data_IF_164785821865
#
_entry.id   IF_164785821865
#
_cell.length_a   1.000
_cell.length_b   1.000
_cell.length_c   1.000
_cell.angle_alpha   90.00
_cell.angle_beta   90.00
_cell.angle_gamma   90.00
#
_symmetry.space_group_name_H-M   'P 1'
#
loop_
_entity.id
_entity.type
_entity.pdbx_description
1 polymer ?
#
# COMPACT_ATOMS: atom_id res chain seq x y z
N UNK A 1 -37.22 -34.10 -12.55
CA UNK A 1 -35.79 -33.98 -11.11
C UNK A 1 -36.32 -32.58 -10.37
N UNK A 2 -36.65 -31.78 -11.44
CA UNK A 2 -37.18 -30.44 -10.36
C UNK A 2 -38.04 -30.43 -9.33
N UNK A 3 -39.12 -31.20 -9.14
CA UNK A 3 -39.85 -30.92 -8.33
C UNK A 3 -39.19 -31.58 -6.50
N UNK A 4 -38.18 -32.45 -6.64
CA UNK A 4 -37.37 -32.80 -5.57
C UNK A 4 -36.22 -31.28 -4.83
N UNK A 5 -36.00 -30.89 -5.83
CA UNK A 5 -35.01 -30.01 -5.15
C UNK A 5 -35.94 -28.84 -4.92
N UNK A 6 -36.89 -28.40 -5.22
CA UNK A 6 -38.51 -27.21 -4.74
C UNK A 6 -38.45 -27.44 -3.30
N UNK A 7 -39.02 -28.48 -3.33
CA UNK A 7 -39.46 -29.26 -1.49
C UNK A 7 -38.34 -28.94 -0.36
N UNK A 8 -36.86 -29.53 -1.35
CA UNK A 8 -36.02 -29.04 -0.16
C UNK A 8 -35.25 -28.10 -0.30
N UNK A 9 -35.94 -27.12 -0.61
CA UNK A 9 -35.64 -25.43 -1.14
C UNK A 9 -36.72 -24.82 0.31
N UNK A 10 -37.75 -25.16 0.00
CA UNK A 10 -38.74 -24.84 1.03
C UNK A 10 -38.45 -25.43 2.45
N UNK A 11 -38.38 -27.07 2.20
CA UNK A 11 -37.97 -27.43 3.83
C UNK A 11 -37.04 -26.67 4.29
N UNK A 12 -35.53 -26.31 4.09
CA UNK A 12 -34.64 -25.37 4.64
C UNK A 12 -35.42 -24.31 4.91
N UNK A 13 -35.46 -23.13 3.88
CA UNK A 13 -36.64 -22.15 4.66
C UNK A 13 -37.27 -22.21 5.71
N UNK A 14 -38.27 -23.24 5.96
CA UNK A 14 -38.96 -23.28 7.10
C UNK A 14 -37.91 -23.96 8.01
N UNK A 15 -37.29 -24.53 8.02
CA UNK A 15 -36.29 -24.95 9.16
C UNK A 15 -35.39 -23.23 9.68
N UNK A 16 -35.07 -22.76 8.93
CA UNK A 16 -34.10 -21.66 9.27
C UNK A 16 -35.21 -20.31 9.70
N UNK A 17 -36.48 -19.90 8.91
CA UNK A 17 -37.68 -19.33 9.31
C UNK A 17 -37.58 -20.16 11.10
N UNK A 18 -38.31 -21.22 11.53
CA UNK A 18 -38.34 -21.91 12.86
C UNK A 18 -36.87 -21.72 13.56
N UNK A 19 -35.87 -21.39 13.26
CA UNK A 19 -35.01 -21.65 13.74
C UNK A 19 -34.41 -20.30 14.83
N UNK A 20 -34.95 -19.23 13.81
CA UNK A 20 -34.92 -17.68 13.61
C UNK A 20 -35.83 -16.75 14.49
N UNK A 21 -37.22 -17.54 14.22
CA UNK A 21 -38.13 -17.62 15.38
C UNK A 21 -38.01 -17.86 16.51
N UNK A 22 -37.22 -19.12 17.41
CA UNK A 22 -36.81 -19.32 18.38
C UNK A 22 -36.02 -18.24 19.03
N UNK A 23 -34.91 -18.29 18.35
CA UNK A 23 -33.59 -17.06 18.71
C UNK A 23 -34.31 -15.73 18.64
N UNK A 24 -35.42 -15.07 18.18
CA UNK A 24 -35.90 -14.02 18.19
C UNK A 24 -37.00 -14.00 19.93
N UNK A 25 -37.24 -15.31 20.00
CA UNK A 25 -37.99 -15.46 21.17
C UNK A 25 -37.41 -15.54 22.85
N UNK A 26 -35.87 -15.57 22.17
CA UNK A 26 -34.72 -15.64 23.53
C UNK A 26 -34.93 -14.01 24.12
N UNK A 27 -35.00 -13.11 22.91
CA UNK A 27 -34.74 -11.78 23.10
C UNK A 27 -35.88 -11.28 24.04
N UNK A 28 -36.05 -10.66 25.62
CA UNK A 28 -36.98 -10.12 26.25
C UNK A 28 -36.66 -8.78 25.28
N UNK A 29 -38.55 -8.66 25.63
CA UNK A 29 -39.09 -7.09 24.81
C UNK A 29 -39.35 -7.63 23.61
N UNK A 30 -39.51 -8.56 22.95
CA UNK A 30 -39.64 -8.60 21.31
C UNK A 30 -41.06 -9.34 21.39
N UNK A 31 -42.29 -9.13 20.98
CA UNK A 31 -43.98 -8.94 21.27
C UNK A 31 -44.09 -9.35 19.70
N UNK A 32 -43.22 -9.72 18.64
CA UNK A 32 -43.74 -9.76 17.66
C UNK A 32 -42.64 -10.69 16.75
N UNK A 33 -41.95 -11.44 17.36
CA UNK A 33 -40.44 -12.83 17.13
C UNK A 33 -40.69 -13.09 15.51
N UNK A 34 -41.66 -13.15 15.40
CA UNK A 34 -42.22 -14.37 13.71
C UNK A 34 -41.77 -12.92 12.83
N UNK A 35 -42.74 -11.74 12.89
CA UNK A 35 -42.43 -10.63 11.67
C UNK A 35 -41.17 -10.06 11.53
N UNK A 36 -40.21 -10.12 12.83
CA UNK A 36 -38.68 -9.87 12.89
C UNK A 36 -37.52 -10.93 12.11
N UNK A 37 -37.97 -12.28 12.40
CA UNK A 37 -38.06 -13.62 11.52
C UNK A 37 -37.60 -13.17 9.90
N UNK A 38 -39.26 -12.94 9.98
CA UNK A 38 -39.68 -12.63 8.02
C UNK A 38 -39.04 -11.48 7.94
N UNK A 39 -38.30 -10.13 8.57
CA UNK A 39 -37.90 -9.24 8.07
C UNK A 39 -36.17 -9.30 7.70
N UNK A 40 -35.57 -10.16 8.96
CA UNK A 40 -34.42 -10.20 8.93
C UNK A 40 -33.89 -11.57 7.59
N UNK A 41 -34.73 -11.92 7.09
CA UNK A 41 -34.91 -13.20 5.94
C UNK A 41 -35.01 -12.34 4.85
N UNK A 42 -35.99 -11.29 4.18
CA UNK A 42 -35.89 -10.69 3.28
C UNK A 42 -34.66 -9.67 3.17
N UNK A 43 -34.12 -9.09 4.44
CA UNK A 43 -32.97 -8.95 4.63
C UNK A 43 -31.68 -9.45 4.06
N UNK A 44 -31.53 -10.38 4.28
CA UNK A 44 -30.26 -11.46 4.14
C UNK A 44 -30.68 -11.72 2.52
N UNK A 45 -32.11 -12.38 2.11
CA UNK A 45 -32.10 -12.13 0.51
C UNK A 45 -31.57 -11.48 -0.26
N UNK A 46 -31.88 -9.89 0.08
CA UNK A 46 -31.53 -8.58 -0.69
C UNK A 46 -30.04 -8.03 -0.75
N UNK A 47 -29.56 -8.85 0.62
CA UNK A 47 -27.97 -8.56 1.10
C UNK A 47 -27.21 -9.64 0.06
N UNK A 48 -27.70 -10.78 -0.69
CA UNK A 48 -27.36 -12.05 -1.27
C UNK A 48 -27.71 -10.85 -2.86
N UNK A 49 -28.72 -10.83 -3.48
CA UNK A 49 -28.90 -9.97 -4.12
C UNK A 49 -28.47 -8.86 -4.85
N UNK A 50 -28.05 -8.03 -3.78
CA UNK A 50 -27.02 -7.04 -4.21
C UNK A 50 -25.54 -7.67 -4.41
N UNK A 51 -25.17 -8.37 -3.92
CA UNK A 51 -23.87 -9.09 -4.07
C UNK A 51 -23.87 -10.08 -5.40
N UNK A 52 -24.91 -10.92 -5.67
CA UNK A 52 -24.95 -11.25 -6.92
C UNK A 52 -25.15 -10.05 -8.57
N UNK A 53 -25.73 -8.94 -8.37
CA UNK A 53 -25.37 -7.99 -8.80
C UNK A 53 -24.58 -7.47 -8.75
N UNK A 54 -23.74 -7.24 -8.33
CA UNK A 54 -22.46 -6.78 -8.04
C UNK A 54 -21.35 -7.56 -8.65
N UNK A 55 -21.02 -8.91 -8.43
CA UNK A 55 -20.36 -9.56 -9.10
C UNK A 55 -20.58 -9.65 -10.41
N UNK A 56 -21.57 -10.10 -11.13
CA UNK A 56 -22.31 -10.06 -12.23
C UNK A 56 -21.75 -8.46 -13.25
N UNK A 57 -22.03 -7.60 -12.44
CA UNK A 57 -21.93 -5.83 -13.05
C UNK A 57 -19.84 -6.14 -13.13
N UNK A 58 -18.95 -6.67 -12.05
CA UNK A 58 -18.12 -6.59 -12.84
C UNK A 58 -17.60 -7.26 -13.60
N UNK A 59 -18.31 -8.78 -13.58
CA UNK A 59 -17.79 -9.48 -14.35
C UNK A 59 -18.24 -8.73 -16.08
N UNK A 60 -18.72 -8.15 -15.98
CA UNK A 60 -19.48 -7.57 -17.04
C UNK A 60 -18.53 -6.30 -17.97
N UNK A 61 -18.59 -5.34 -17.02
CA UNK A 61 -17.22 -4.36 -16.41
C UNK A 61 -15.69 -4.90 -16.58
N UNK A 62 -15.05 -6.08 -16.57
CA UNK A 62 -13.97 -6.48 -16.63
C UNK A 62 -12.90 -5.93 -17.64
N UNK A 63 -12.29 -4.82 -17.35
CA UNK A 63 -11.39 -4.84 -18.60
C UNK A 63 -10.24 -5.76 -18.53
N UNK A 64 -10.38 -6.40 -19.95
CA UNK A 64 -9.65 -7.23 -20.25
C UNK A 64 -9.09 -6.60 -20.79
N UNK A 65 -7.48 -6.96 -21.30
CA UNK A 65 -6.64 -6.83 -22.43
C UNK A 65 -6.90 -7.59 -23.63
N UNK A 66 -6.32 -7.11 -24.65
CA UNK A 66 -6.57 -7.79 -26.32
C UNK A 66 -6.10 -8.90 -25.75
N UNK A 67 -4.71 -9.29 -25.00
CA UNK A 67 -4.05 -10.63 -25.15
C UNK A 67 -4.71 -11.79 -24.22
N UNK A 68 -5.39 -11.21 -23.15
CA UNK A 68 -6.47 -12.16 -21.97
C UNK A 68 -7.88 -12.37 -23.06
N UNK A 69 -7.89 -12.07 -24.05
CA UNK A 69 -9.32 -12.27 -24.65
C UNK A 69 -8.75 -13.44 -25.62
N UNK A 70 -7.86 -13.78 -25.83
CA UNK A 70 -7.54 -14.45 -26.94
C UNK A 70 -6.82 -16.05 -26.38
N UNK A 71 -7.29 -15.84 -24.84
CA UNK A 71 -6.75 -17.21 -24.35
C UNK A 71 -8.57 -18.55 -24.27
N UNK A 72 -8.62 -18.48 -25.27
CA UNK A 72 -10.46 -18.98 -25.09
C UNK A 72 -10.67 -20.45 -24.91
N UNK A 73 -9.50 -21.22 -24.96
CA UNK A 73 -9.78 -22.74 -24.68
C UNK A 73 -9.50 -23.21 -22.85
N UNK A 74 -10.24 -22.66 -21.86
CA UNK A 74 -9.68 -23.12 -20.89
C UNK A 74 -10.90 -23.91 -20.17
N UNK A 75 -10.88 -25.33 -20.16
CA UNK A 75 -12.04 -26.38 -19.79
C UNK A 75 -12.18 -26.58 -18.28
N UNK A 76 -11.26 -26.04 -17.29
CA UNK A 76 -11.88 -25.65 -15.83
C UNK A 76 -12.83 -24.62 -15.67
N UNK A 77 -12.78 -23.80 -16.28
CA UNK A 77 -13.96 -22.44 -16.18
C UNK A 77 -15.46 -22.70 -15.78
N UNK A 78 -16.06 -23.51 -15.82
CA UNK A 78 -17.64 -23.81 -15.47
C UNK A 78 -17.76 -24.00 -13.98
N UNK A 79 -16.84 -24.80 -13.83
CA UNK A 79 -16.64 -25.23 -12.33
C UNK A 79 -16.22 -24.23 -11.33
N UNK A 80 -15.15 -23.46 -11.62
CA UNK A 80 -14.77 -22.80 -10.84
C UNK A 80 -15.67 -21.37 -11.25
N UNK A 81 -16.38 -21.14 -12.15
CA UNK A 81 -17.28 -20.00 -12.17
C UNK A 81 -18.52 -20.18 -10.97
N UNK A 82 -18.94 -21.46 -11.10
CA UNK A 82 -20.23 -21.80 -9.59
C UNK A 82 -19.86 -21.95 -8.28
N UNK A 83 -18.46 -21.96 -8.31
CA UNK A 83 -17.73 -22.00 -6.97
C UNK A 83 -17.02 -20.85 -6.16
N UNK A 84 -17.65 -20.10 -7.52
CA UNK A 84 -17.01 -18.41 -7.18
C UNK A 84 -18.21 -17.31 -6.46
N UNK A 85 -19.24 -17.69 -7.70
CA UNK A 85 -20.67 -17.44 -7.12
C UNK A 85 -21.24 -17.67 -5.92
N UNK A 86 -21.21 -19.16 -6.45
CA UNK A 86 -21.82 -19.37 -4.81
C UNK A 86 -21.13 -18.91 -3.45
N UNK A 87 -19.77 -18.83 -3.11
CA UNK A 87 -19.00 -18.39 -2.40
C UNK A 87 -19.28 -16.68 -2.11
N UNK A 88 -19.54 -16.00 -3.04
CA UNK A 88 -19.78 -14.83 -3.14
C UNK A 88 -21.08 -14.48 -2.57
N UNK A 89 -22.35 -15.65 -3.02
CA UNK A 89 -23.52 -15.57 -2.69
C UNK A 89 -23.32 -15.57 -1.05
N UNK A 90 -22.69 -16.40 -0.18
CA UNK A 90 -22.25 -17.00 0.74
C UNK A 90 -21.77 -16.21 2.02
N UNK A 91 -20.88 -15.55 1.27
CA UNK A 91 -19.95 -14.54 1.99
C UNK A 91 -20.42 -13.46 2.79
N UNK A 92 -20.57 -13.19 3.97
CA UNK A 92 -21.02 -12.27 4.80
C UNK A 92 -20.56 -10.85 4.50
N UNK A 93 -19.15 -10.88 4.13
CA UNK A 93 -18.53 -9.26 3.81
C UNK A 93 -18.89 -9.04 1.92
N UNK A 94 -19.90 -8.29 1.48
CA UNK A 94 -20.13 -7.22 0.18
C UNK A 94 -19.13 -6.83 -0.31
N UNK A 95 -18.14 -6.65 0.22
CA UNK A 95 -16.59 -6.23 -0.14
C UNK A 95 -16.09 -6.52 -0.88
N UNK A 96 -15.98 -8.29 -0.75
CA UNK A 96 -15.31 -9.46 -1.54
C UNK A 96 -16.02 -9.59 -2.89
N UNK A 97 -17.38 -9.38 -3.18
CA UNK A 97 -18.39 -9.38 -4.51
C UNK A 97 -17.09 -9.22 -5.69
N UNK A 98 -16.75 -7.69 -5.58
CA UNK A 98 -15.46 -7.30 -6.30
C UNK A 98 -14.25 -8.12 -6.57
N UNK A 99 -13.77 -8.82 -5.57
CA UNK A 99 -12.99 -10.06 -5.50
C UNK A 99 -13.38 -11.24 -6.45
N UNK A 100 -14.23 -11.54 -5.69
CA UNK A 100 -14.53 -12.81 -6.21
C UNK A 100 -14.80 -12.65 -8.06
N UNK A 101 -15.35 -11.41 -8.44
CA UNK A 101 -15.68 -11.19 -10.09
C UNK A 101 -13.96 -11.18 -10.96
N UNK A 102 -13.39 -10.25 -10.23
CA UNK A 102 -11.66 -10.52 -11.06
C UNK A 102 -11.33 -11.93 -11.03
N UNK A 103 -11.43 -12.56 -9.66
CA UNK A 103 -10.83 -14.03 -9.95
C UNK A 103 -11.40 -14.62 -10.50
N UNK A 104 -12.65 -14.66 -11.11
CA UNK A 104 -13.27 -15.20 -11.95
C UNK A 104 -12.90 -15.19 -13.38
N UNK A 105 -12.52 -13.84 -13.38
CA UNK A 105 -12.37 -13.46 -14.90
C UNK A 105 -10.77 -13.77 -15.10
N UNK A 106 -10.07 -13.63 -13.91
CA UNK A 106 -8.46 -14.08 -13.84
C UNK A 106 -8.25 -15.55 -14.23
N UNK A 107 -9.45 -16.70 -13.78
CA UNK A 107 -9.48 -17.87 -14.05
C UNK A 107 -9.55 -18.50 -15.65
N UNK A 108 -10.41 -17.41 -16.10
CA UNK A 108 -10.94 -17.46 -17.53
C UNK A 108 -9.81 -17.59 -18.19
N UNK A 109 -9.42 -15.90 -18.39
CA UNK A 109 -8.68 -15.53 -19.42
C UNK A 109 -7.21 -14.77 -19.34
N UNK A 110 -6.98 -15.13 -17.87
CA UNK A 110 -5.67 -15.67 -17.44
C UNK A 110 -4.90 -16.73 -17.07
N UNK A 111 -3.21 -16.24 -17.15
CA UNK A 111 -2.80 -17.46 -17.11
C UNK A 111 -2.23 -17.90 -15.92
N UNK A 112 -3.23 -18.88 -15.01
CA UNK A 112 -3.26 -19.42 -14.04
C UNK A 112 -3.01 -20.78 -14.25
N UNK A 113 -2.02 -21.45 -13.53
CA UNK A 113 -1.75 -23.27 -13.55
C UNK A 113 -2.92 -23.77 -12.27
N UNK A 114 -3.61 -24.79 -12.86
CA UNK A 114 -3.90 -25.80 -12.14
C UNK A 114 -4.41 -25.86 -10.76
N UNK A 115 -3.06 -25.98 -10.64
CA UNK A 115 -2.68 -25.69 -8.89
C UNK A 115 -3.28 -24.47 -8.14
N UNK A 116 -2.41 -23.48 -8.46
CA UNK A 116 -2.67 -22.08 -8.17
C UNK A 116 -4.20 -21.92 -8.13
N UNK A 117 -5.01 -22.28 -9.21
CA UNK A 117 -6.59 -21.82 -9.18
C UNK A 117 -7.48 -21.95 -8.53
N UNK A 118 -7.08 -23.49 -7.71
CA UNK A 118 -7.91 -24.05 -6.63
C UNK A 118 -7.03 -23.62 -5.65
N UNK A 119 -6.27 -23.25 -4.88
CA UNK A 119 -5.49 -22.53 -4.14
C UNK A 119 -5.90 -20.86 -3.98
N UNK A 120 -6.08 -20.42 -4.95
CA UNK A 120 -6.41 -18.79 -4.91
C UNK A 120 -7.98 -19.27 -4.80
N UNK A 121 -8.83 -20.00 -5.29
CA UNK A 121 -10.32 -20.01 -4.89
C UNK A 121 -10.62 -20.57 -3.42
N UNK A 122 -9.70 -21.25 -2.75
CA UNK A 122 -10.07 -21.71 -1.27
C UNK A 122 -9.32 -20.33 -0.48
N UNK A 123 -8.13 -19.64 -0.84
CA UNK A 123 -7.88 -18.67 -0.36
C UNK A 123 -8.81 -17.60 -0.31
N UNK A 124 -9.10 -16.97 -1.39
CA UNK A 124 -10.17 -15.96 -1.37
C UNK A 124 -11.24 -16.00 -0.60
N UNK A 125 -11.93 -17.43 -0.24
CA UNK A 125 -13.43 -17.88 0.57
C UNK A 125 -12.73 -17.80 1.69
N UNK A 126 -11.40 -18.19 2.12
CA UNK A 126 -11.27 -17.99 3.70
C UNK A 126 -10.38 -16.66 4.10
N UNK A 127 -10.06 -15.62 3.21
CA UNK A 127 -9.78 -14.19 4.03
C UNK A 127 -10.54 -13.22 3.96
N UNK A 128 -10.63 -12.66 5.16
CA UNK A 128 -11.34 -11.97 5.09
C UNK A 128 -11.11 -10.31 4.40
N UNK A 129 -11.63 -9.46 3.74
CA UNK A 129 -11.34 -8.44 3.58
C UNK A 129 -10.48 -7.68 3.81
N UNK A 130 -10.28 -7.52 5.18
CA UNK A 130 -9.08 -6.72 5.60
C UNK A 130 -7.88 -7.59 5.72
N UNK A 131 -8.10 -8.92 5.62
CA UNK A 131 -6.62 -9.65 4.93
C UNK A 131 -5.91 -9.36 3.57
N UNK A 132 -6.98 -9.30 2.99
CA UNK A 132 -6.78 -9.12 1.33
C UNK A 132 -6.36 -7.05 1.27
N UNK A 133 -6.64 -6.39 2.00
CA UNK A 133 -6.61 -5.47 2.36
C UNK A 133 -4.87 -4.96 2.99
N UNK A 134 -4.02 -5.75 3.50
CA UNK A 134 -3.04 -5.77 4.13
C UNK A 134 -2.08 -6.11 3.25
N UNK A 135 -2.92 -7.26 2.27
CA UNK A 135 -2.00 -8.05 1.45
C UNK A 135 -1.41 -7.18 0.38
N UNK A 136 -2.64 -6.37 -0.34
CA UNK A 136 -2.41 -5.45 -1.62
C UNK A 136 -1.76 -4.28 -0.87
N UNK A 137 -1.81 -3.78 0.00
CA UNK A 137 -0.75 -2.64 0.79
C UNK A 137 1.06 -3.09 0.95
N UNK A 138 0.98 -4.22 1.38
CA UNK A 138 2.50 -5.24 1.03
C UNK A 138 2.78 -5.24 -0.41
N UNK A 139 1.87 -5.53 -1.37
CA UNK A 139 1.72 -5.57 -2.48
C UNK A 139 2.21 -4.13 -3.12
N UNK A 140 1.74 -3.14 -2.86
CA UNK A 140 2.10 -1.31 -3.17
C UNK A 140 3.32 -1.10 -2.58
N UNK A 141 3.31 -1.69 -1.56
CA UNK A 141 4.93 -1.00 -0.85
C UNK A 141 6.03 -2.26 -1.45
N UNK A 142 5.66 -3.02 -2.13
CA UNK A 142 6.50 -3.70 -3.17
C UNK A 142 7.31 -3.37 -4.35
N UNK A 143 6.06 -2.47 -4.64
CA UNK A 143 6.88 -1.87 -5.85
C UNK A 143 6.76 -0.23 -6.21
N UNK A 144 6.87 0.29 -4.61
CA UNK A 144 6.76 2.12 -4.73
C UNK A 144 7.40 2.33 -3.54
N UNK A 145 7.97 3.38 -3.17
CA UNK A 145 8.90 4.06 -2.26
C UNK A 145 7.81 5.05 -1.58
N UNK A 146 6.94 4.32 -0.53
CA UNK A 146 5.66 4.56 -0.29
C UNK A 146 6.43 5.62 1.42
N UNK A 147 5.94 6.57 1.88
CA UNK A 147 6.13 7.30 3.12
C UNK A 147 5.55 6.79 3.99
N UNK A 148 6.16 6.39 5.15
CA UNK A 148 5.73 5.95 6.36
C UNK A 148 4.88 6.72 7.07
N UNK A 149 3.79 6.51 8.30
CA UNK A 149 2.98 7.25 9.28
C UNK A 149 4.37 7.94 10.11
N UNK A 150 5.30 7.26 10.37
CA UNK A 150 6.23 7.47 11.47
C UNK A 150 7.46 7.54 10.68
N UNK A 151 9.02 8.10 11.09
CA UNK A 151 10.02 8.58 10.84
C UNK A 151 10.13 8.79 8.96
N UNK A 152 11.26 9.05 8.95
CA UNK A 152 11.59 9.55 7.25
C UNK A 152 12.12 8.23 6.34
N UNK A 153 12.03 6.97 6.85
CA UNK A 153 13.06 6.11 5.72
C UNK A 153 11.68 5.74 4.66
N UNK A 154 11.64 4.95 4.19
CA UNK A 154 10.99 4.17 3.22
C UNK A 154 10.38 3.48 3.56
N UNK A 155 8.79 3.10 3.28
CA UNK A 155 7.93 1.61 4.29
C UNK A 155 8.25 0.63 3.72
N UNK A 156 8.99 -0.39 4.99
CA UNK A 156 9.34 -1.23 4.35
C UNK A 156 8.17 -2.47 4.26
N UNK A 157 8.15 -3.67 3.48
CA UNK A 157 7.22 -4.76 3.56
C UNK A 157 7.08 -5.29 4.99
N UNK A 158 8.17 -5.54 5.91
CA UNK A 158 8.57 -6.16 6.48
C UNK A 158 7.21 -5.00 7.99
N UNK A 159 7.84 -3.66 7.56
CA UNK A 159 7.14 -2.61 8.67
C UNK A 159 5.28 -2.87 8.59
N UNK A 160 4.72 -3.07 7.36
CA UNK A 160 3.20 -3.48 6.64
C UNK A 160 2.94 -4.78 7.81
N UNK A 161 3.77 -5.68 7.93
CA UNK A 161 3.74 -7.01 8.66
C UNK A 161 3.96 -7.05 10.04
N UNK A 162 4.72 -5.73 10.59
CA UNK A 162 4.77 -6.09 11.89
C UNK A 162 3.85 -5.71 12.66
N UNK A 163 3.72 -7.02 13.61
CA UNK A 163 2.82 -6.85 14.86
C UNK A 163 2.64 -5.74 15.65
N UNK A 164 3.76 -5.08 15.87
CA UNK A 164 3.46 -3.11 16.99
C UNK A 164 2.91 -2.68 16.12
N UNK A 165 2.48 -2.63 15.09
CA UNK A 165 2.03 -1.18 14.25
C UNK A 165 0.42 -1.53 13.67
N UNK A 166 0.29 -2.95 14.40
CA UNK A 166 -1.11 -3.32 13.59
C UNK A 166 -2.14 -3.10 14.98
N UNK A 167 -3.32 -3.73 14.44
CA UNK A 167 -4.33 -4.07 15.74
C UNK A 167 -4.23 -5.16 16.06
N UNK A 168 -4.39 -5.43 16.95
CA UNK A 168 -4.32 -7.48 17.48
C UNK A 168 -5.36 -8.09 16.74
N UNK A 169 -6.58 -7.62 16.01
CA UNK A 169 -7.22 -8.45 14.82
C UNK A 169 -6.05 -9.07 13.46
N UNK A 170 -5.68 -7.47 13.32
CA UNK A 170 -4.82 -8.03 11.82
C UNK A 170 -3.34 -8.32 12.35
N UNK A 171 -2.89 -8.52 13.81
CA UNK A 171 -1.88 -8.90 13.77
C UNK A 171 -2.49 -10.63 13.50
N UNK A 172 -3.37 -11.11 13.60
CA UNK A 172 -3.84 -12.88 13.43
C UNK A 172 -3.75 -12.53 11.69
N UNK A 173 -4.19 -12.01 10.76
CA UNK A 173 -3.87 -12.49 9.60
C UNK A 173 -2.81 -12.46 8.98
N UNK A 174 -1.75 -12.27 9.93
CA UNK A 174 -0.47 -12.50 9.31
C UNK A 174 0.05 -14.12 9.58
N UNK A 175 -0.90 -15.02 10.20
CA UNK A 175 -0.46 -16.36 10.49
C UNK A 175 -1.35 -16.77 9.24
N UNK A 176 -2.68 -16.33 8.92
CA UNK A 176 -3.29 -17.11 8.10
C UNK A 176 -2.75 -16.70 6.36
N UNK A 177 -2.58 -15.76 5.95
CA UNK A 177 -1.30 -15.18 5.24
C UNK A 177 -0.17 -16.02 5.19
N UNK A 178 0.69 -16.16 6.25
CA UNK A 178 1.72 -17.51 6.48
C UNK A 178 1.22 -18.45 5.68
N UNK A 179 0.40 -19.24 6.38
CA UNK A 179 -0.01 -20.51 6.45
C UNK A 179 -0.64 -20.70 5.17
N UNK A 180 -1.16 -19.30 4.30
CA UNK A 180 -1.67 -19.94 2.47
C UNK A 180 -0.43 -19.67 2.14
N UNK A 181 0.50 -18.91 2.28
CA UNK A 181 2.26 -19.02 1.82
C UNK A 181 1.91 -17.91 1.12
N UNK A 182 0.81 -16.83 1.68
CA UNK A 182 0.97 -15.49 0.52
C UNK A 182 2.08 -14.58 1.44
N UNK A 183 2.40 -14.71 2.35
CA UNK A 183 3.68 -13.98 3.11
C UNK A 183 4.65 -14.92 3.40
N UNK A 184 6.02 -14.22 3.90
CA UNK A 184 6.97 -14.62 4.14
C UNK A 184 7.70 -13.68 5.08
N UNK A 185 9.04 -13.78 6.16
CA UNK A 185 9.61 -12.93 6.62
C UNK A 185 9.94 -11.72 6.08
N UNK A 186 10.46 -11.87 4.76
CA UNK A 186 10.90 -11.10 3.62
C UNK A 186 9.30 -9.91 3.36
N UNK A 187 8.45 -10.07 3.61
CA UNK A 187 7.16 -9.50 3.02
C UNK A 187 6.05 -10.41 1.98
N UNK A 188 5.56 -9.69 1.34
CA UNK A 188 4.59 -10.76 0.00
C UNK A 188 5.97 -11.66 -0.74
N UNK A 189 5.21 -12.81 -0.75
CA UNK A 189 5.59 -13.90 -2.00
C UNK A 189 5.36 -13.60 -3.16
N UNK A 190 5.84 -14.24 -4.26
CA UNK A 190 5.42 -14.52 -5.38
C UNK A 190 4.10 -14.82 -5.66
N UNK A 191 3.94 -15.79 -5.35
CA UNK A 191 2.49 -16.52 -4.85
C UNK A 191 1.22 -15.53 -4.41
N UNK A 192 1.84 -14.81 -3.55
CA UNK A 192 1.11 -13.41 -2.54
C UNK A 192 0.56 -12.37 -3.64
N UNK A 193 1.63 -12.25 -4.72
CA UNK A 193 1.84 -11.33 -5.39
C UNK A 193 1.08 -11.60 -7.00
N UNK A 194 0.90 -12.85 -7.32
CA UNK A 194 0.37 -13.64 -8.25
C UNK A 194 -1.57 -13.26 -7.64
N UNK A 195 -1.55 -13.89 -6.64
CA UNK A 195 -2.84 -13.76 -5.99
C UNK A 195 -3.32 -12.27 -6.34
N UNK A 196 -2.95 -11.73 -5.55
CA UNK A 196 -3.55 -10.34 -5.48
C UNK A 196 -3.76 -9.23 -6.90
N UNK A 197 -2.67 -10.08 -8.03
CA UNK A 197 -2.72 -9.37 -9.44
C UNK A 197 -4.27 -10.24 -10.18
N UNK A 198 -4.43 -11.36 -9.20
CA UNK A 198 -5.45 -12.21 -9.97
C UNK A 198 -7.25 -11.77 -9.38
N UNK A 199 -6.77 -10.80 -8.24
CA UNK A 199 -8.31 -10.26 -7.61
C UNK A 199 -8.18 -9.37 -7.60
N UNK A 200 -7.31 -8.47 -7.41
CA UNK A 200 -7.33 -7.00 -7.91
C UNK A 200 -7.07 -6.49 -9.49
N UNK A 201 -8.09 -4.95 -10.00
CA UNK A 201 -7.73 -4.35 -11.33
C UNK A 201 -6.68 -3.25 -10.98
N UNK A 202 -5.82 -3.23 -11.99
CA UNK A 202 -4.80 -2.64 -12.02
C UNK A 202 -4.53 -1.31 -11.33
N UNK A 203 -5.65 -0.35 -11.96
CA UNK A 203 -6.08 0.67 -10.97
C UNK A 203 -5.68 0.84 -9.77
N UNK A 204 -6.43 -0.11 -8.65
CA UNK A 204 -6.71 -0.85 -7.80
C UNK A 204 -5.33 -1.15 -6.79
N UNK A 205 -4.22 -1.46 -7.85
CA UNK A 205 -2.93 -1.24 -7.47
C UNK A 205 -2.35 -0.68 -7.39
N UNK A 206 -2.58 0.41 -6.99
CA UNK A 206 -1.73 2.00 -6.55
C UNK A 206 -1.70 2.41 -5.52
N UNK A 207 -0.80 3.02 -5.08
CA UNK A 207 -0.51 4.06 -4.11
C UNK A 207 -2.23 5.00 -3.76
N UNK A 208 -2.25 5.73 -4.76
CA UNK A 208 -3.66 6.11 -4.88
C UNK A 208 -4.85 5.87 -4.66
N UNK A 209 -4.76 4.37 -4.87
CA UNK A 209 -5.91 3.75 -4.74
C UNK A 209 -6.55 3.63 -2.95
N UNK A 210 -4.99 3.31 -2.16
CA UNK A 210 -5.13 3.07 -1.16
C UNK A 210 -4.81 4.23 -0.24
N UNK A 211 -4.68 5.94 -0.55
CA UNK A 211 -4.34 7.02 -0.17
C UNK A 211 -2.76 6.88 0.29
N UNK A 212 -2.10 5.93 0.27
CA UNK A 212 -0.71 5.73 0.72
C UNK A 212 0.36 7.30 -0.50
N UNK A 213 0.83 8.11 0.03
CA UNK A 213 2.14 9.02 -0.19
C UNK A 213 2.99 8.29 -0.70
N UNK A 214 3.43 9.00 -1.69
CA UNK A 214 4.94 7.94 -2.47
C UNK A 214 6.17 9.51 -2.45
N UNK A 215 7.27 8.94 -1.97
CA UNK A 215 8.46 9.61 -2.25
C UNK A 215 8.59 10.53 -3.79
N UNK A 216 8.73 11.89 -3.82
CA UNK A 216 9.02 12.22 -5.22
C UNK A 216 10.70 11.76 -5.33
N UNK A 217 11.07 11.91 -6.62
CA UNK A 217 12.80 11.53 -6.83
C UNK A 217 12.71 12.38 -8.08
N UNK A 218 14.18 12.53 -8.12
CA UNK A 218 15.40 11.82 -7.22
C UNK A 218 15.49 12.49 -5.71
N UNK A 219 16.19 12.03 -4.98
CA UNK A 219 15.86 12.58 -3.43
C UNK A 219 16.99 13.51 -3.24
N UNK A 220 17.34 14.00 -1.78
CA UNK A 220 18.34 15.22 -1.21
C UNK A 220 18.78 14.26 -0.57
N UNK A 221 20.15 15.16 -0.60
CA UNK A 221 21.26 14.63 -0.15
C UNK A 221 21.36 15.38 1.02
N UNK A 222 21.55 15.34 2.46
CA UNK A 222 22.29 16.35 3.81
C UNK A 222 23.61 16.07 3.85
N UNK A 223 24.44 16.27 4.17
CA UNK A 223 25.97 16.09 4.42
C UNK A 223 25.82 16.76 6.49
N UNK A 224 25.73 15.99 6.74
CA UNK A 224 25.26 16.25 8.40
C UNK A 224 26.80 15.97 9.13
N UNK A 225 27.12 17.08 10.49
CA UNK A 225 28.36 16.88 11.13
C UNK A 225 27.71 15.57 12.06
N UNK A 226 28.49 15.01 12.75
CA UNK A 226 28.26 13.66 13.77
C UNK A 226 27.66 14.09 14.87
N UNK A 227 27.29 15.50 15.30
CA UNK A 227 26.49 16.13 15.61
C UNK A 227 25.38 16.09 15.97
N UNK A 228 24.22 15.79 16.81
CA UNK A 228 22.44 15.76 16.62
C UNK A 228 21.97 17.74 16.61
N UNK A 229 21.79 17.85 14.92
CA UNK A 229 21.19 19.12 15.20
C UNK A 229 19.75 19.29 14.90
N UNK A 230 19.19 20.01 15.84
CA UNK A 230 17.84 19.86 15.62
C UNK A 230 16.78 20.62 14.76
N UNK A 231 17.22 21.74 14.03
CA UNK A 231 17.42 22.37 13.21
C UNK A 231 17.52 21.76 11.68
N UNK A 232 17.96 20.62 11.44
CA UNK A 232 18.61 19.44 10.26
C UNK A 232 17.22 18.68 10.29
N UNK A 233 16.98 18.08 11.76
CA UNK A 233 15.76 17.28 11.66
C UNK A 233 14.18 18.11 11.49
N UNK A 234 13.87 19.17 12.06
CA UNK A 234 12.76 20.16 11.59
C UNK A 234 12.92 20.39 9.71
N UNK A 235 14.19 20.55 9.01
CA UNK A 235 13.96 21.05 7.68
C UNK A 235 13.47 19.23 7.23
N UNK A 236 14.30 18.55 7.71
CA UNK A 236 13.75 17.13 7.31
C UNK A 236 12.45 16.74 7.40
N UNK A 237 11.81 17.30 8.46
CA UNK A 237 10.31 16.81 8.50
C UNK A 237 9.48 17.66 8.01
N UNK A 238 9.58 19.05 7.52
CA UNK A 238 9.14 20.08 6.60
C UNK A 238 9.19 19.34 5.04
N UNK A 239 10.28 18.79 4.52
CA UNK A 239 10.58 18.44 3.31
C UNK A 239 9.69 17.34 3.10
N UNK A 240 9.44 16.63 4.75
CA UNK A 240 8.46 15.48 4.38
C UNK A 240 6.94 15.67 3.86
N UNK A 241 6.48 16.64 4.34
CA UNK A 241 5.41 16.86 4.63
C UNK A 241 5.27 16.83 2.79
N UNK A 242 6.40 17.61 1.98
CA UNK A 242 6.54 18.04 0.81
C UNK A 242 6.59 16.45 -0.06
N UNK A 243 6.65 15.34 0.38
CA UNK A 243 7.41 14.37 0.56
C UNK A 243 8.53 13.92 -0.60
N UNK A 244 9.26 14.97 -0.05
CA UNK A 244 10.93 15.16 -0.98
C UNK A 244 11.18 14.59 0.53
N UNK A 245 12.31 13.28 -0.29
CA UNK A 245 12.91 12.14 0.81
C UNK A 245 14.58 12.98 0.87
N UNK A 246 14.98 12.93 2.65
CA UNK A 246 16.16 13.07 2.42
C UNK A 246 16.94 11.83 3.27
N UNK A 247 18.32 12.01 2.54
CA UNK A 247 19.54 10.90 2.88
C UNK A 247 20.19 11.94 3.61
N UNK A 248 20.71 11.21 5.12
CA UNK A 248 21.83 12.04 5.54
C UNK A 248 22.66 10.87 5.32
N UNK A 249 24.01 11.83 5.10
CA UNK A 249 25.25 11.80 4.49
C UNK A 249 26.09 12.19 5.61
N UNK A 250 26.86 11.37 6.49
CA UNK A 250 28.23 11.83 6.92
C UNK A 250 29.49 12.74 6.29
N UNK A 251 30.05 13.27 6.72
CA UNK A 251 30.44 14.36 6.32
C UNK A 251 32.02 14.07 6.34
N UNK A 252 32.32 13.37 7.71
CA UNK A 252 33.00 12.44 8.12
C UNK A 252 33.96 11.46 7.46
N UNK A 253 32.80 10.78 6.18
CA UNK A 253 33.06 9.90 5.53
C UNK A 253 32.78 10.27 4.27
N UNK A 254 32.73 11.88 4.01
CA UNK A 254 32.83 11.97 2.57
C UNK A 254 33.79 11.45 1.55
N UNK A 255 33.07 10.82 0.16
CA UNK A 255 34.30 10.69 -0.80
C UNK A 255 33.06 10.74 -1.71
N UNK A 256 33.22 12.02 -2.79
CA UNK A 256 32.52 11.75 -3.97
C UNK A 256 32.18 10.16 -5.12
N UNK A 257 33.29 9.64 -5.01
CA UNK A 257 33.07 8.63 -5.99
C UNK A 257 32.76 7.14 -4.72
N UNK A 258 32.81 7.29 -3.66
CA UNK A 258 31.94 6.03 -2.79
C UNK A 258 30.46 6.59 -2.37
N UNK A 259 30.62 7.97 -2.55
CA UNK A 259 28.64 8.08 -2.21
C UNK A 259 27.80 8.14 -3.65
N UNK A 260 28.46 8.14 -4.64
CA UNK A 260 27.54 8.57 -5.71
C UNK A 260 26.81 9.80 -5.78
N UNK A 261 27.02 10.83 -5.31
CA UNK A 261 26.27 12.12 -5.22
C UNK A 261 25.43 12.50 -6.69
N UNK A 262 26.19 12.30 -7.80
CA UNK A 262 24.93 12.49 -8.95
C UNK A 262 23.84 11.76 -9.15
N UNK A 263 23.44 10.78 -7.69
CA UNK A 263 22.26 10.27 -7.74
C UNK A 263 21.19 11.43 -7.57
N UNK A 264 21.37 12.29 -6.59
CA UNK A 264 20.80 13.21 -5.72
C UNK A 264 20.51 14.58 -6.56
N UNK A 265 18.98 15.02 -6.46
CA UNK A 265 18.44 16.36 -7.07
C UNK A 265 18.96 17.36 -6.56
N UNK A 266 19.33 17.37 -4.98
CA UNK A 266 19.86 18.57 -4.32
C UNK A 266 21.07 17.86 -3.37
N UNK A 267 22.12 18.81 -2.88
CA UNK A 267 22.80 18.55 -2.13
C UNK A 267 22.49 19.28 -0.66
N UNK A 268 22.37 19.31 0.45
CA UNK A 268 22.43 20.22 1.52
C UNK A 268 23.94 20.53 2.47
N UNK A 269 24.24 21.28 3.15
CA UNK A 269 25.36 21.59 3.55
C UNK A 269 24.70 21.83 5.13
N UNK A 270 24.41 20.80 5.98
CA UNK A 270 24.11 21.23 7.43
C UNK A 270 25.15 20.76 7.62
N UNK A 271 25.66 21.72 9.25
CA UNK A 271 26.20 21.31 9.84
C UNK A 271 27.77 22.18 10.18
N UNK A 272 28.18 22.01 11.53
CA UNK A 272 29.60 22.89 11.68
C UNK A 272 30.28 21.73 11.70
N UNK A 273 31.21 22.78 10.23
CA UNK A 273 32.44 21.34 9.98
C UNK A 273 33.56 22.19 10.23
N UNK A 274 33.67 22.63 11.06
CA UNK A 274 35.25 23.49 11.89
C UNK A 274 36.26 21.95 12.37
N UNK A 275 35.44 21.16 12.55
CA UNK A 275 36.40 20.02 13.03
C UNK A 275 36.46 18.97 11.98
N UNK A 276 36.53 19.17 10.91
CA UNK A 276 36.46 18.55 9.42
C UNK A 276 38.23 18.54 8.78
N UNK A 277 38.60 17.01 8.64
CA UNK A 277 39.92 17.26 7.97
C UNK A 277 40.73 17.88 7.10
N UNK A 278 41.69 18.52 6.45
CA UNK A 278 41.91 19.52 5.69
C UNK A 278 41.33 18.58 4.46
N UNK A 279 42.00 18.05 4.76
CA UNK A 279 42.17 16.75 3.00
C UNK A 279 40.58 16.73 2.26
N UNK A 280 39.51 15.96 3.52
CA UNK A 280 38.42 16.14 3.18
C UNK A 280 37.32 17.31 3.16
N UNK A 281 37.89 18.29 3.93
CA UNK A 281 37.66 19.83 3.08
C UNK A 281 37.52 20.35 1.71
N UNK A 282 38.77 19.92 1.17
CA UNK A 282 39.22 20.58 0.20
C UNK A 282 38.52 18.98 -0.77
N UNK A 283 38.23 18.24 -0.76
CA UNK A 283 37.68 17.20 -1.25
C UNK A 283 36.25 17.80 -1.54
N UNK A 284 35.27 18.57 -0.88
CA UNK A 284 33.76 18.76 -0.23
C UNK A 284 34.05 19.70 -1.35
N UNK A 285 35.25 21.24 -1.01
CA UNK A 285 35.37 22.50 -1.75
C UNK A 285 35.36 21.88 -3.21
N UNK A 286 36.21 20.99 -3.78
CA UNK A 286 36.47 20.75 -5.08
C UNK A 286 34.63 20.21 -5.75
N UNK A 287 34.37 19.41 -5.49
CA UNK A 287 33.14 18.37 -5.90
C UNK A 287 31.98 19.89 -5.91
N UNK A 288 31.94 20.72 -4.94
CA UNK A 288 30.65 21.53 -4.70
C UNK A 288 31.32 22.90 -5.69
N UNK A 289 32.52 23.06 -5.75
CA UNK A 289 33.18 24.08 -7.16
C UNK A 289 32.46 23.10 -8.78
N UNK A 290 32.63 22.12 -8.51
CA UNK A 290 32.25 21.15 -9.94
C UNK A 290 31.05 21.18 -10.17
N UNK A 291 30.14 21.31 -9.00
CA UNK A 291 28.52 21.06 -9.13
C UNK A 291 28.01 21.90 -8.10
N UNK A 292 28.39 23.40 -8.11
CA UNK A 292 27.33 24.59 -8.09
C UNK A 292 26.11 24.58 -7.51
N UNK A 293 25.22 24.14 -8.70
CA UNK A 293 24.07 23.99 -9.29
C UNK A 293 22.96 23.14 -8.23
N UNK A 294 24.14 21.88 -7.84
CA UNK A 294 23.30 21.14 -7.15
C UNK A 294 23.65 21.34 -5.11
N UNK A 295 24.26 22.33 -4.57
CA UNK A 295 24.78 22.60 -3.37
C UNK A 295 24.06 24.25 -2.94
N UNK A 296 23.48 23.89 -1.43
CA UNK A 296 22.61 24.59 -0.99
C UNK A 296 23.34 24.70 0.71
N UNK A 297 23.89 25.69 0.82
CA UNK A 297 23.93 25.98 2.12
C UNK A 297 22.94 26.76 3.25
N UNK A 298 22.57 25.98 4.34
CA UNK A 298 21.47 26.35 5.36
C UNK A 298 22.64 27.46 6.89
N UNK A 299 23.37 27.79 6.09
CA UNK A 299 23.97 28.99 6.97
C UNK A 299 25.15 28.60 7.99
N UNK A 300 25.66 27.17 7.83
CA UNK A 300 26.54 26.75 8.00
C UNK A 300 27.96 27.19 7.11
N UNK A 301 29.51 27.83 7.60
CA UNK A 301 30.26 27.72 6.89
C UNK A 301 31.43 26.13 6.92
N UNK A 302 31.96 26.23 5.65
CA UNK A 302 33.01 25.02 5.45
C UNK A 302 34.48 25.98 6.43
N UNK A 303 35.04 25.03 6.68
CA UNK A 303 36.30 25.61 7.73
C UNK A 303 37.11 25.97 6.86
N UNK A 304 37.26 26.22 5.33
CA UNK A 304 38.20 27.30 4.65
C UNK A 304 37.74 28.82 4.17
N UNK A 305 38.38 29.60 4.91
CA UNK A 305 38.06 30.94 4.24
C UNK A 305 37.54 31.37 3.25
N UNK A 306 37.77 30.70 2.07
CA UNK A 306 37.29 30.81 0.44
C UNK A 306 35.50 30.40 0.74
N UNK A 307 35.41 31.90 -0.28
CA UNK A 307 33.77 32.12 -0.30
C UNK A 307 33.41 30.79 -1.85
N UNK A 308 32.56 29.46 -0.94
CA UNK A 308 32.65 28.68 -2.17
C UNK A 308 31.20 29.23 -2.95
N UNK A 309 31.06 29.36 -4.49
CA UNK A 309 30.24 29.90 -4.85
C UNK A 309 29.05 28.49 -5.03
N UNK A 310 28.32 28.62 -3.56
CA UNK A 310 26.57 27.59 -3.65
C UNK A 310 25.76 28.21 -4.90
N UNK A 311 24.84 27.62 -5.00
CA UNK A 311 23.42 27.67 -5.81
C UNK A 311 22.70 29.08 -5.07
N UNK A 312 22.57 28.47 -3.67
CA UNK A 312 21.77 29.66 -2.38
C UNK A 312 22.30 29.30 -1.34
N UNK A 313 22.25 29.97 -0.51
CA UNK A 313 22.29 30.54 0.50
C UNK A 313 20.99 31.20 1.28
N UNK A 314 20.44 30.18 2.92
CA UNK A 314 19.90 30.71 3.24
C UNK A 314 19.72 31.43 4.43
N UNK A 315 19.55 32.58 4.99
CA UNK A 315 19.31 33.20 6.21
C UNK A 315 18.92 31.81 7.84
N UNK A 316 19.61 32.17 8.68
CA UNK A 316 19.03 31.84 9.75
C UNK A 316 17.84 32.40 10.40
N UNK A 317 17.16 33.38 9.98
CA UNK A 317 16.08 34.14 10.62
C UNK A 317 14.88 33.40 9.77
N UNK A 318 15.15 32.32 8.61
CA UNK A 318 13.92 32.37 8.27
C UNK A 318 13.55 30.30 8.84
N UNK A 319 12.18 30.50 8.57
CA UNK A 319 11.83 29.48 9.51
C UNK A 319 12.02 28.22 8.52
N UNK A 320 12.23 26.91 9.35
CA UNK A 320 12.35 25.80 8.13
C UNK A 320 11.22 25.42 7.27
N UNK A 321 10.07 25.89 7.82
CA UNK A 321 9.45 25.60 6.82
C UNK A 321 9.17 26.09 5.25
N UNK A 322 9.82 27.54 5.73
CA UNK A 322 10.07 28.37 4.09
C UNK A 322 10.87 28.08 3.65
N UNK A 323 12.52 27.77 4.54
CA UNK A 323 13.65 27.01 3.81
C UNK A 323 13.38 25.99 2.88
N UNK A 324 12.38 24.64 3.49
CA UNK A 324 12.09 23.62 2.85
C UNK A 324 11.16 23.95 1.56
N UNK A 325 10.14 24.91 1.70
CA UNK A 325 9.30 24.98 0.44
C UNK A 325 10.27 25.97 -0.46
N UNK A 326 11.12 26.42 -0.50
CA UNK A 326 11.93 27.45 -0.78
C UNK A 326 13.03 26.51 -1.90
N UNK A 327 13.58 25.16 -1.12
CA UNK A 327 14.21 24.43 -1.38
C UNK A 327 14.15 23.75 -2.80
N UNK A 328 12.55 22.80 -2.42
CA UNK A 328 11.36 22.26 -3.07
C UNK A 328 11.32 23.13 -4.46
N UNK A 329 10.96 24.13 -4.23
CA UNK A 329 10.85 25.14 -5.65
C UNK A 329 12.08 25.20 -6.52
N UNK A 330 13.10 25.23 -5.75
CA UNK A 330 14.11 25.24 -6.55
C UNK A 330 14.64 24.37 -7.19
N UNK A 331 14.59 23.27 -6.80
CA UNK A 331 14.61 21.78 -7.22
C UNK A 331 13.29 22.00 -7.73
N UNK A 332 12.48 22.17 -8.51
CA UNK A 332 11.13 21.41 -9.26
C UNK A 332 10.33 20.39 -8.65
N UNK A 333 10.60 20.43 -7.25
CA UNK A 333 9.90 19.57 -6.52
C UNK A 333 8.25 19.40 -6.68
N UNK A 334 7.51 18.99 -6.39
CA UNK A 334 5.41 19.08 -6.67
C UNK A 334 5.48 19.94 -5.13
N UNK A 335 5.21 21.20 -4.88
CA UNK A 335 5.01 21.57 -3.80
C UNK A 335 3.57 21.64 -3.36
N UNK A 336 2.24 21.84 -4.38
CA UNK A 336 1.22 21.68 -4.11
C UNK A 336 1.00 20.50 -3.36
N UNK A 337 0.53 20.87 -2.13
CA UNK A 337 -0.51 20.60 -1.03
C UNK A 337 -1.77 19.57 -1.96
N UNK A 338 -1.40 18.53 -2.09
CA UNK A 338 -2.66 17.84 -2.62
C UNK A 338 -4.17 17.55 -1.54
N UNK A 339 -5.08 18.29 -1.78
CA UNK A 339 -6.08 18.43 -1.12
C UNK A 339 -6.73 17.33 -0.44
#
# INVERSE_FOLDING_TARGET
>A
MNSKRSKNTENLIKKTENSLITIAQLIPGLKDAANIAKKIIEIQEKRKEDRIELFCKKLIEGSLTAGEINNKDNPGYEIEFGDLLQACMNDSDSSKSTLYAQLTIALRFGDLDKEKRRHFVLSLKQLSFEDLELLRESFIVSSHEIIPKAGNAILSQSDVFNPKNLSSIRALSISTLTQLGAVSKQGITELGKEFIKSIYQRESLTPDSMRLKVWQKPYIAILTDPTKNEEHDLIVNELKKLRVRCVKLNIAEFSPQKQNLNQYKAIILSGNYKDLLYSRSQDVIKHVEDNAYKYISLGHNLPSQKSIALRKFFSEAEGAAEKSLKIAKEFEFITDTPQ
#
